data_IF_155021060595
#
_entry.id   IF_155021060595
#
_cell.length_a   1.000
_cell.length_b   1.000
_cell.length_c   1.000
_cell.angle_alpha   90.00
_cell.angle_beta   90.00
_cell.angle_gamma   90.00
#
_symmetry.space_group_name_H-M   'P 1'
#
loop_
_entity.id
_entity.type
_entity.pdbx_description
1 polymer ?
#
# COMPACT_ATOMS: atom_id res chain seq x y z
N UNK A 1 25.56 33.30 21.97
CA UNK A 1 25.17 31.53 22.39
C UNK A 1 23.89 30.60 22.40
N UNK A 2 23.08 31.39 22.24
CA UNK A 2 21.68 30.82 22.29
C UNK A 2 20.95 29.98 20.67
N UNK A 3 21.35 29.75 19.72
CA UNK A 3 20.79 29.58 18.80
C UNK A 3 21.20 28.24 18.62
N UNK A 4 22.02 27.23 19.42
CA UNK A 4 22.74 26.06 19.47
C UNK A 4 21.43 25.34 20.06
N UNK A 5 20.73 25.45 21.38
CA UNK A 5 19.62 24.58 21.68
C UNK A 5 18.26 24.74 21.14
N UNK A 6 18.19 26.18 20.14
CA UNK A 6 16.88 25.72 19.65
C UNK A 6 17.25 25.14 18.33
N UNK A 7 18.23 25.32 17.39
CA UNK A 7 18.72 24.42 16.58
C UNK A 7 18.47 22.62 16.55
N UNK A 8 18.67 22.23 17.74
CA UNK A 8 18.70 21.00 18.27
C UNK A 8 17.58 20.34 18.62
N UNK A 9 16.66 21.72 19.59
CA UNK A 9 15.22 21.25 18.97
C UNK A 9 14.45 21.06 17.74
N UNK A 10 14.90 21.68 17.50
CA UNK A 10 14.18 21.64 15.58
C UNK A 10 14.97 20.29 14.65
N UNK A 11 16.03 20.12 14.91
CA UNK A 11 16.54 18.92 14.30
C UNK A 11 16.01 17.58 15.21
N UNK A 12 15.88 17.57 16.67
CA UNK A 12 14.69 16.41 17.20
C UNK A 12 13.53 16.58 16.87
N UNK A 13 13.14 17.52 16.96
CA UNK A 13 11.31 17.86 15.94
C UNK A 13 11.63 17.10 14.48
N UNK A 14 12.22 17.55 13.98
CA UNK A 14 12.48 17.19 12.61
C UNK A 14 12.78 15.32 12.41
N UNK A 15 13.49 14.81 13.07
CA UNK A 15 13.73 13.07 13.48
C UNK A 15 12.45 12.83 14.36
N UNK A 16 11.94 13.36 15.10
CA UNK A 16 10.21 13.00 15.41
C UNK A 16 9.23 12.65 14.50
N UNK A 17 9.26 13.29 14.39
CA UNK A 17 8.33 13.78 12.91
C UNK A 17 8.31 12.65 11.79
N UNK A 18 9.91 12.88 11.85
CA UNK A 18 10.29 11.76 10.08
C UNK A 18 9.94 10.08 11.06
N UNK A 19 10.62 9.85 12.10
CA UNK A 19 10.34 8.37 12.49
C UNK A 19 9.06 7.03 12.42
N UNK A 20 7.99 7.95 12.29
CA UNK A 20 7.24 6.54 11.78
C UNK A 20 7.04 6.15 10.42
N UNK A 21 7.63 7.17 9.64
CA UNK A 21 8.05 6.58 8.44
C UNK A 21 9.30 6.13 8.03
N UNK A 22 10.53 6.13 8.74
CA UNK A 22 11.63 5.69 8.69
C UNK A 22 11.97 4.31 9.21
N UNK A 23 11.25 4.46 10.56
CA UNK A 23 11.81 3.49 11.59
C UNK A 23 10.87 2.34 11.77
N UNK A 24 9.73 2.48 10.35
CA UNK A 24 8.92 1.09 9.97
C UNK A 24 9.55 -0.15 9.66
N UNK A 25 9.24 -1.41 10.39
CA UNK A 25 9.59 -2.92 10.49
C UNK A 25 9.60 -3.30 8.87
N UNK A 26 10.43 -3.77 7.88
CA UNK A 26 10.69 -4.16 6.98
C UNK A 26 9.19 -4.95 6.51
N UNK A 27 8.47 -4.82 5.60
CA UNK A 27 7.35 -5.97 5.16
C UNK A 27 7.88 -7.34 5.05
N UNK A 28 6.78 -8.30 5.13
CA UNK A 28 7.39 -9.56 5.05
C UNK A 28 6.87 -9.74 3.74
N UNK A 29 7.95 -10.76 3.00
CA UNK A 29 8.01 -10.96 1.65
C UNK A 29 6.55 -11.67 1.33
N UNK A 30 5.78 -12.32 2.01
CA UNK A 30 4.13 -13.00 1.70
C UNK A 30 3.68 -11.55 1.54
N UNK A 31 3.58 -10.86 1.65
CA UNK A 31 2.21 -9.49 1.70
C UNK A 31 1.99 -9.12 0.42
N UNK A 32 3.01 -8.92 -0.54
CA UNK A 32 2.61 -8.47 -1.85
C UNK A 32 1.96 -9.40 -2.51
N UNK A 33 2.31 -10.92 -2.68
CA UNK A 33 1.65 -12.08 -2.82
C UNK A 33 0.26 -11.93 -2.36
N UNK A 34 -0.01 -12.19 -0.61
CA UNK A 34 -1.47 -11.76 -0.21
C UNK A 34 -1.69 -10.41 -0.98
N UNK A 35 -1.66 -9.55 -0.84
CA UNK A 35 -2.47 -8.54 -1.11
C UNK A 35 -3.30 -8.54 -2.94
N UNK A 36 -1.76 -8.98 -3.40
CA UNK A 36 -2.21 -9.58 -4.91
C UNK A 36 -3.30 -10.24 -5.21
N UNK A 37 -3.15 -11.48 -4.53
CA UNK A 37 -4.30 -13.00 -4.44
C UNK A 37 -5.54 -12.49 -3.71
N UNK A 38 -5.70 -11.17 -2.67
CA UNK A 38 -6.74 -10.86 -2.34
C UNK A 38 -7.60 -9.96 -3.94
N UNK A 39 -6.51 -9.17 -4.48
CA UNK A 39 -7.37 -8.21 -5.55
C UNK A 39 -7.49 -9.21 -6.60
N UNK A 40 -7.19 -10.38 -6.64
CA UNK A 40 -7.70 -11.65 -7.98
C UNK A 40 -9.04 -11.98 -7.28
N UNK A 41 -9.05 -12.09 -5.58
CA UNK A 41 -10.31 -12.71 -5.53
C UNK A 41 -11.41 -12.10 -5.46
N UNK A 42 -11.15 -10.37 -4.82
CA UNK A 42 -12.09 -9.57 -4.85
C UNK A 42 -12.84 -9.27 -6.67
N UNK A 43 -12.13 -9.29 -7.47
CA UNK A 43 -12.36 -9.43 -9.13
C UNK A 43 -13.24 -10.56 -9.45
N UNK A 44 -12.36 -11.53 -8.80
CA UNK A 44 -12.94 -13.31 -8.84
C UNK A 44 -14.50 -13.34 -8.85
N UNK A 45 -14.80 -12.64 -7.75
CA UNK A 45 -16.44 -12.81 -7.52
C UNK A 45 -17.49 -12.13 -8.36
N UNK A 46 -17.15 -11.27 -9.22
CA UNK A 46 -17.81 -10.92 -10.77
C UNK A 46 -17.93 -11.84 -11.55
N UNK A 47 -17.60 -13.35 -11.28
CA UNK A 47 -18.18 -14.41 -11.92
C UNK A 47 -19.16 -14.93 -11.77
N UNK A 48 -19.69 -14.82 -10.34
CA UNK A 48 -21.09 -14.64 -9.79
C UNK A 48 -22.12 -13.97 -10.23
N UNK A 49 -21.66 -13.06 -10.90
CA UNK A 49 -22.47 -11.69 -10.40
C UNK A 49 -23.93 -11.75 -11.28
N UNK A 50 -23.93 -12.87 -12.46
CA UNK A 50 -25.48 -12.63 -13.27
C UNK A 50 -25.78 -13.78 -12.61
N UNK A 51 -25.07 -15.14 -12.37
CA UNK A 51 -25.47 -16.36 -12.28
C UNK A 51 -26.10 -16.74 -10.85
N UNK A 52 -25.38 -16.02 -9.66
CA UNK A 52 -26.00 -16.63 -8.53
C UNK A 52 -25.37 -15.23 -7.53
N UNK A 53 -26.12 -13.54 -7.79
CA UNK A 53 -26.17 -13.08 -6.95
C UNK A 53 -26.01 -13.00 -5.59
N UNK A 54 -26.08 -14.32 -4.45
CA UNK A 54 -26.10 -14.70 -3.44
C UNK A 54 -24.77 -14.84 -3.15
N UNK A 55 -24.37 -15.86 -3.54
CA UNK A 55 -22.53 -16.17 -4.23
C UNK A 55 -21.87 -14.88 -4.02
N UNK A 56 -22.40 -13.83 -5.05
CA UNK A 56 -21.68 -13.16 -5.19
C UNK A 56 -21.06 -11.93 -4.01
N UNK A 57 -22.49 -11.59 -3.43
CA UNK A 57 -22.47 -10.53 -2.33
C UNK A 57 -21.95 -11.70 -0.34
N UNK A 58 -22.19 -13.12 -0.67
CA UNK A 58 -21.52 -13.54 0.28
C UNK A 58 -20.10 -13.68 0.24
N UNK A 59 -19.63 -13.79 -1.34
CA UNK A 59 -17.75 -14.15 -1.34
C UNK A 59 -17.51 -12.44 -1.06
N UNK A 60 -17.78 -11.70 -1.84
CA UNK A 60 -17.69 -9.97 -1.27
C UNK A 60 -17.45 -9.67 0.11
N UNK A 61 -18.38 -10.01 0.63
CA UNK A 61 -18.52 -9.13 2.05
C UNK A 61 -17.96 -10.09 2.99
N UNK A 62 -17.26 -11.39 2.88
CA UNK A 62 -16.11 -12.31 3.13
C UNK A 62 -14.93 -11.74 3.09
N UNK A 63 -14.30 -11.41 1.37
CA UNK A 63 -13.28 -10.31 1.33
C UNK A 63 -13.13 -9.14 2.14
N UNK A 64 -14.15 -8.38 2.08
CA UNK A 64 -14.32 -7.30 3.38
C UNK A 64 -13.74 -7.41 4.41
N UNK A 65 -14.54 -8.49 5.03
CA UNK A 65 -14.22 -8.98 6.69
C UNK A 65 -12.75 -9.44 6.96
N UNK A 66 -12.47 -10.33 5.93
CA UNK A 66 -10.83 -10.49 5.78
C UNK A 66 -9.64 -9.20 5.84
N UNK A 67 -10.62 -8.04 4.74
CA UNK A 67 -9.71 -6.72 4.80
C UNK A 67 -9.89 -6.71 6.15
N UNK A 68 -11.01 -6.04 7.01
CA UNK A 68 -11.17 -5.39 8.30
C UNK A 68 -10.18 -5.93 8.54
N UNK A 69 -10.27 -7.96 9.36
CA UNK A 69 -9.74 -8.35 10.07
C UNK A 69 -7.78 -7.93 9.73
N UNK A 70 -7.56 -7.75 8.82
CA UNK A 70 -6.29 -7.69 8.62
C UNK A 70 -5.38 -6.41 8.90
N UNK A 71 -6.53 -5.36 8.36
CA UNK A 71 -6.47 -3.86 9.06
C UNK A 71 -6.01 -3.65 10.54
N UNK A 72 -7.07 -4.32 11.66
CA UNK A 72 -7.34 -4.46 12.50
C UNK A 72 -6.01 -5.01 12.87
N UNK A 73 -5.44 -5.86 12.59
CA UNK A 73 -4.46 -6.96 12.69
C UNK A 73 -3.21 -6.20 12.91
N UNK A 74 -3.04 -5.30 11.51
CA UNK A 74 -2.16 -4.65 11.15
C UNK A 74 -1.54 -3.56 12.42
N UNK A 75 -2.97 -2.87 12.35
CA UNK A 75 -2.81 -1.63 13.59
C UNK A 75 -2.54 -2.06 14.21
N UNK A 76 -3.22 -3.34 15.12
CA UNK A 76 -2.63 -3.67 16.58
C UNK A 76 -1.24 -3.96 16.79
N UNK A 77 -0.49 -4.70 15.93
CA UNK A 77 1.02 -5.12 16.07
C UNK A 77 2.00 -4.15 15.56
N UNK A 78 1.70 -2.62 14.69
CA UNK A 78 2.49 -2.39 14.47
C UNK A 78 2.21 -0.16 14.81
N UNK A 79 1.11 -0.86 15.43
CA UNK A 79 1.00 0.82 15.82
C UNK A 79 0.32 2.26 14.75
N UNK A 80 1.07 2.71 14.55
CA UNK A 80 0.44 4.15 13.15
C UNK A 80 1.12 2.87 12.02
N UNK A 81 0.17 3.50 11.30
CA UNK A 81 0.57 2.75 9.51
C UNK A 81 0.60 3.97 9.06
N UNK A 82 2.02 4.13 8.39
CA UNK A 82 2.09 5.59 7.60
C UNK A 82 1.34 4.96 5.94
N UNK A 83 0.46 5.56 6.08
CA UNK A 83 -0.53 5.86 4.45
C UNK A 83 -0.11 7.49 4.07
N UNK A 84 -0.21 7.03 2.59
CA UNK A 84 -0.69 8.23 1.82
C UNK A 84 -1.80 9.00 2.20
N UNK A 85 -1.61 10.71 2.53
CA UNK A 85 -2.74 11.56 2.90
C UNK A 85 -3.07 11.66 3.97
N UNK A 86 -2.02 10.67 5.02
CA UNK A 86 -2.01 11.03 6.24
C UNK A 86 -1.00 11.65 7.02
N UNK A 87 -0.99 12.81 7.79
CA UNK A 87 0.32 13.53 8.30
C UNK A 87 1.15 14.01 7.41
N UNK A 88 2.73 14.46 8.02
CA UNK A 88 3.31 15.07 6.86
C UNK A 88 4.90 14.55 6.27
N UNK A 89 4.52 13.55 5.70
CA UNK A 89 5.78 12.57 5.38
C UNK A 89 7.00 13.43 4.85
N UNK A 90 8.13 12.65 5.05
CA UNK A 90 9.51 13.57 4.51
C UNK A 90 9.34 13.32 3.08
N UNK A 91 10.21 14.71 2.67
CA UNK A 91 9.86 14.87 0.90
C UNK A 91 10.31 13.76 -0.28
N UNK A 92 10.89 13.17 0.10
CA UNK A 92 11.77 11.79 -0.55
C UNK A 92 10.13 10.43 -0.56
N UNK A 93 9.54 10.37 0.38
CA UNK A 93 8.80 9.64 0.81
C UNK A 93 7.36 10.39 -0.43
N UNK A 94 7.01 11.79 0.42
CA UNK A 94 5.88 12.06 -0.57
C UNK A 94 5.95 12.20 -1.85
N UNK A 95 7.14 12.82 -2.50
CA UNK A 95 7.30 12.59 -3.83
C UNK A 95 7.32 10.53 -4.37
N UNK A 96 7.80 10.42 -3.88
CA UNK A 96 7.37 8.33 -3.92
C UNK A 96 6.21 8.16 -4.13
N UNK A 97 4.94 8.31 -3.02
CA UNK A 97 3.49 8.15 -2.97
C UNK A 97 2.77 8.99 -3.74
N UNK A 98 3.30 9.63 -4.10
CA UNK A 98 2.96 10.33 -5.66
C UNK A 98 2.92 9.89 -7.02
N UNK A 99 4.05 9.21 -7.10
CA UNK A 99 4.70 8.69 -8.28
C UNK A 99 3.87 7.44 -7.80
N UNK A 100 3.46 6.69 -7.18
CA UNK A 100 2.77 5.30 -6.65
C UNK A 100 1.34 5.45 -6.89
N UNK A 101 0.40 6.91 -6.13
CA UNK A 101 -0.90 6.59 -6.65
C UNK A 101 -1.17 7.02 -8.22
N UNK A 102 -0.38 7.89 -9.23
CA UNK A 102 -0.17 7.88 -10.20
C UNK A 102 -0.05 6.54 -10.87
N UNK A 103 0.49 5.77 -10.62
CA UNK A 103 0.10 4.38 -11.18
C UNK A 103 -0.95 3.75 -11.11
N UNK A 104 -1.99 4.00 -10.05
CA UNK A 104 -3.19 3.08 -9.69
C UNK A 104 -3.92 3.12 -10.82
N UNK A 105 -4.09 4.29 -11.63
CA UNK A 105 -5.83 4.79 -12.40
C UNK A 105 -5.21 3.63 -13.98
N UNK A 106 -3.12 3.34 -13.96
CA UNK A 106 -3.26 2.79 -15.42
C UNK A 106 -3.30 1.77 -15.09
N UNK A 107 -3.04 1.01 -13.67
CA UNK A 107 -3.42 -0.46 -13.30
C UNK A 107 -5.01 -0.67 -13.33
N UNK A 108 -5.78 0.22 -13.05
CA UNK A 108 -7.61 0.34 -13.35
C UNK A 108 -7.94 -0.34 -14.77
N UNK A 109 -7.09 0.22 -15.36
CA UNK A 109 -7.18 1.10 -16.58
C UNK A 109 -6.96 -0.57 -17.57
N UNK A 110 -5.68 -1.24 -17.07
CA UNK A 110 -5.25 -2.43 -17.85
C UNK A 110 -6.10 -3.48 -17.48
N UNK A 111 -6.55 -3.71 -15.65
CA UNK A 111 -7.24 -4.68 -15.57
C UNK A 111 -8.53 -5.01 -16.51
N UNK A 112 -9.25 -3.29 -16.10
CA UNK A 112 -10.73 -3.02 -17.28
C UNK A 112 -10.54 -3.74 -18.44
N UNK A 113 -9.46 -3.38 -19.16
CA UNK A 113 -9.67 -3.47 -20.77
C UNK A 113 -9.25 -5.43 -20.51
N UNK A 114 -8.06 -6.31 -20.01
CA UNK A 114 -8.72 -7.10 -20.04
C UNK A 114 -9.89 -7.89 -19.41
N UNK A 115 -10.60 -7.68 -18.64
CA UNK A 115 -11.71 -7.88 -18.23
C UNK A 115 -12.75 -7.58 -19.50
N UNK A 116 -13.06 -6.86 -20.14
CA UNK A 116 -13.59 -6.60 -21.42
C UNK A 116 -13.79 -7.12 -22.56
N UNK A 117 -12.14 -7.46 -22.65
CA UNK A 117 -11.54 -8.32 -23.82
C UNK A 117 -11.78 -9.46 -23.89
N UNK A 118 -11.44 -10.48 -22.76
CA UNK A 118 -10.90 -11.70 -22.51
C UNK A 118 -11.92 -12.58 -21.50
N UNK A 119 -11.95 -11.21 -20.36
CA UNK A 119 -13.51 -11.63 -19.12
C UNK A 119 -12.70 -12.03 -17.74
N UNK A 120 -13.35 -12.14 -16.55
CA UNK A 120 -13.06 -11.85 -15.51
C UNK A 120 -12.04 -12.62 -15.13
N UNK A 121 -11.72 -14.27 -15.32
CA UNK A 121 -10.67 -14.54 -14.94
C UNK A 121 -9.42 -14.71 -15.26
N UNK A 122 -9.46 -13.95 -16.44
CA UNK A 122 -8.16 -13.41 -16.99
C UNK A 122 -7.91 -11.94 -16.55
N UNK A 123 -8.62 -10.85 -16.17
CA UNK A 123 -8.84 -9.79 -15.37
C UNK A 123 -8.41 -9.91 -13.80
N UNK A 124 -8.41 -10.85 -13.13
CA UNK A 124 -8.52 -11.22 -11.84
C UNK A 124 -6.86 -12.12 -11.61
N UNK A 125 -6.38 -12.40 -12.69
CA UNK A 125 -4.86 -12.93 -13.11
C UNK A 125 -4.23 -11.96 -12.78
N UNK A 126 -4.15 -11.23 -14.32
CA UNK A 126 -4.07 -9.47 -14.10
C UNK A 126 -3.67 -8.86 -13.25
N UNK A 127 -4.52 -8.63 -12.26
CA UNK A 127 -4.87 -7.76 -11.18
C UNK A 127 -3.57 -8.43 -10.18
N UNK A 128 -3.47 -9.80 -10.22
CA UNK A 128 -2.55 -10.76 -9.32
C UNK A 128 -1.38 -10.47 -9.41
N UNK A 129 -0.42 -10.57 -10.77
CA UNK A 129 0.33 -10.12 -11.13
C UNK A 129 1.07 -8.32 -11.44
N UNK A 130 -0.47 -7.63 -11.06
CA UNK A 130 0.07 -6.29 -11.30
C UNK A 130 -0.02 -5.67 -10.05
N UNK A 131 -0.61 -5.97 -9.35
CA UNK A 131 -0.57 -5.95 -7.48
C UNK A 131 1.09 -6.52 -7.04
N UNK A 132 0.62 -7.53 -7.26
CA UNK A 132 2.14 -8.05 -6.62
C UNK A 132 3.33 -8.02 -7.13
N UNK A 133 3.45 -7.46 -7.96
CA UNK A 133 5.07 -7.03 -8.68
C UNK A 133 5.32 -5.22 -8.03
N UNK A 134 3.94 -4.57 -8.37
CA UNK A 134 3.76 -3.06 -7.81
C UNK A 134 3.92 -3.18 -6.76
N UNK A 135 3.42 -4.03 -5.76
CA UNK A 135 3.78 -3.84 -4.31
C UNK A 135 4.94 -3.64 -4.12
N UNK A 136 5.85 -5.51 -4.97
CA UNK A 136 7.00 -5.78 -4.54
C UNK A 136 8.06 -4.32 -4.87
N UNK A 137 7.63 -3.75 -5.96
CA UNK A 137 8.86 -2.50 -6.67
C UNK A 137 8.49 -1.23 -5.62
N UNK A 138 7.03 -0.91 -5.07
CA UNK A 138 6.76 -0.13 -4.38
C UNK A 138 7.74 -0.26 -2.70
N UNK A 139 7.93 -1.33 -2.27
CA UNK A 139 8.64 -1.51 -0.93
C UNK A 139 10.24 -1.61 -1.04
N UNK A 140 10.27 -2.06 -2.26
CA UNK A 140 11.92 -1.42 -2.88
C UNK A 140 12.32 -0.20 -2.80
N UNK A 141 11.21 0.69 -3.24
CA UNK A 141 11.46 2.25 -3.63
C UNK A 141 11.30 3.09 -2.03
N UNK A 142 10.28 2.39 -1.58
CA UNK A 142 10.37 2.93 -0.09
C UNK A 142 11.12 2.54 0.89
N UNK A 143 11.98 1.91 0.56
CA UNK A 143 13.24 0.98 1.41
C UNK A 143 14.60 2.61 0.95
N UNK A 144 14.59 2.53 -0.32
CA UNK A 144 15.74 3.58 -0.71
C UNK A 144 15.22 5.20 -0.55
N UNK A 145 13.62 5.30 -0.19
CA UNK A 145 13.47 6.64 0.32
C UNK A 145 13.77 7.10 1.63
N UNK A 146 13.19 6.15 2.45
CA UNK A 146 13.47 5.88 4.40
C UNK A 146 14.91 6.22 4.09
N UNK A 147 16.34 5.39 3.82
CA UNK A 147 17.19 5.14 3.58
C UNK A 147 17.60 6.38 3.96
N UNK A 148 17.40 7.09 2.42
CA UNK A 148 17.90 8.58 2.02
C UNK A 148 17.60 9.40 3.10
N UNK A 149 16.31 9.68 3.58
CA UNK A 149 15.44 10.55 4.65
C UNK A 149 16.90 10.46 5.74
N UNK A 150 16.53 8.93 6.29
CA UNK A 150 17.97 8.52 7.97
C UNK A 150 18.75 9.52 7.62
N UNK A 151 19.56 9.00 6.20
CA UNK A 151 21.06 9.70 6.27
C UNK A 151 20.82 10.86 6.46
N UNK A 152 19.65 11.96 5.76
CA UNK A 152 19.89 13.00 5.53
C UNK A 152 19.42 13.52 7.43
N UNK A 153 18.82 13.09 8.16
CA UNK A 153 18.33 13.46 9.48
C UNK A 153 19.84 12.82 10.42
N UNK A 154 20.80 12.28 10.24
CA UNK A 154 22.13 12.28 10.86
C UNK A 154 23.04 13.10 11.00
#
# INVERSE_FOLDING_TARGET
MESTPLAEQLAAAERGAAAPYVDYPPTPWWYAPSLGAWAAAMIGTFTWWRENAGLFVASLAGLIAVEILFVVWMRRRHGALPMPGKGTPPAEIARMWRGYMATLPVVALIVGLVWWLVGVPAAAGTAFVLVTAGLAFYERRYAVAAAATRARLR
#
